data_IF_605386778659
#
_entry.id   IF_605386778659
#
_cell.length_a   1.000
_cell.length_b   1.000
_cell.length_c   1.000
_cell.angle_alpha   90.00
_cell.angle_beta   90.00
_cell.angle_gamma   90.00
#
_symmetry.space_group_name_H-M   'P 1'
#
loop_
_entity.id
_entity.type
_entity.pdbx_description
1 polymer ?
#
# COMPACT_ATOMS: atom_id res chain seq x y z
N UNK A 1 18.27 -43.95 31.32
CA UNK A 1 17.07 -43.91 30.42
C UNK A 1 16.94 -42.53 29.51
N UNK A 2 17.30 -42.88 28.59
CA UNK A 2 17.11 -42.08 27.54
C UNK A 2 16.20 -41.63 27.06
N UNK A 3 15.19 -40.07 27.32
CA UNK A 3 13.93 -39.93 26.40
C UNK A 3 14.57 -38.95 25.63
N UNK A 4 14.44 -39.88 24.31
CA UNK A 4 14.59 -39.04 22.71
C UNK A 4 13.50 -38.87 23.03
N UNK A 5 13.23 -36.99 22.80
CA UNK A 5 12.02 -35.91 22.71
C UNK A 5 12.31 -35.93 20.77
N UNK A 6 11.17 -37.23 20.50
CA UNK A 6 10.97 -37.34 18.72
C UNK A 6 10.30 -35.84 18.25
N UNK A 7 10.84 -35.30 17.28
CA UNK A 7 10.33 -34.20 16.76
C UNK A 7 9.29 -34.19 16.74
N UNK A 8 8.32 -33.24 17.38
CA UNK A 8 6.66 -33.19 16.66
C UNK A 8 6.87 -33.02 15.29
N UNK A 9 5.97 -33.72 14.77
CA UNK A 9 5.66 -33.93 13.53
C UNK A 9 4.89 -32.15 13.11
N UNK A 10 5.66 -31.59 12.29
CA UNK A 10 5.15 -31.00 10.81
C UNK A 10 4.41 -29.72 11.77
N UNK A 11 5.10 -28.79 11.66
CA UNK A 11 4.58 -27.06 11.91
C UNK A 11 3.78 -27.13 10.63
N UNK A 12 2.22 -27.34 10.42
CA UNK A 12 1.53 -26.94 9.50
C UNK A 12 2.12 -25.26 9.71
N UNK A 13 2.36 -24.77 8.22
CA UNK A 13 2.58 -23.21 8.00
C UNK A 13 1.84 -22.70 7.78
N UNK A 14 0.53 -22.49 8.98
CA UNK A 14 -0.58 -21.59 8.62
C UNK A 14 -0.14 -20.40 9.61
N UNK A 15 -0.15 -19.40 8.34
CA UNK A 15 0.55 -17.81 8.92
C UNK A 15 -0.23 -17.52 10.42
N UNK A 16 0.53 -17.30 11.23
CA UNK A 16 0.21 -16.73 12.68
C UNK A 16 -1.06 -16.26 12.51
N UNK A 17 -1.57 -15.60 11.36
CA UNK A 17 -3.33 -15.01 11.81
C UNK A 17 -4.23 -15.59 11.32
N UNK A 18 -3.92 -16.71 10.82
CA UNK A 18 -5.53 -17.56 9.61
C UNK A 18 -5.00 -17.31 8.35
N UNK A 19 -3.71 -16.33 8.07
CA UNK A 19 -3.40 -16.20 6.17
C UNK A 19 -3.21 -17.61 5.98
N UNK A 20 -3.01 -17.56 4.18
CA UNK A 20 -3.12 -18.61 3.46
C UNK A 20 -0.90 -18.82 4.04
N UNK A 21 -1.07 -20.09 3.51
CA UNK A 21 -0.10 -21.00 3.77
C UNK A 21 1.17 -20.54 2.32
N UNK A 22 2.13 -21.43 2.50
CA UNK A 22 3.05 -21.65 1.29
C UNK A 22 2.62 -22.90 1.08
N UNK A 23 1.57 -23.81 1.36
CA UNK A 23 1.33 -25.29 0.63
C UNK A 23 0.51 -25.13 -0.09
N UNK A 24 0.08 -25.30 -0.92
CA UNK A 24 -1.17 -25.25 -2.04
C UNK A 24 -2.29 -26.14 -1.24
N UNK A 25 -1.70 -27.37 -0.79
CA UNK A 25 -2.91 -28.40 -0.62
C UNK A 25 -3.30 -27.87 0.60
N UNK A 26 -2.57 -27.60 1.64
CA UNK A 26 -3.34 -27.06 3.09
C UNK A 26 -4.15 -25.77 2.91
N UNK A 27 -3.93 -24.63 1.50
CA UNK A 27 -4.78 -23.41 1.22
C UNK A 27 -6.14 -24.10 0.60
N UNK A 28 -6.35 -25.33 -0.16
CA UNK A 28 -7.68 -25.74 -1.29
C UNK A 28 -8.25 -26.10 0.17
N UNK A 29 -7.91 -26.99 1.41
CA UNK A 29 -8.50 -28.01 2.34
C UNK A 29 -8.81 -26.34 3.36
N UNK A 30 -8.19 -25.46 3.25
CA UNK A 30 -8.33 -24.62 4.21
C UNK A 30 -10.12 -23.68 3.40
N UNK A 31 -10.09 -23.39 2.21
CA UNK A 31 -10.73 -22.92 1.50
C UNK A 31 -12.44 -23.95 2.06
N UNK A 32 -12.34 -25.19 1.45
CA UNK A 32 -13.01 -26.13 1.28
C UNK A 32 -13.93 -26.35 2.87
N UNK A 33 -12.95 -26.37 4.01
CA UNK A 33 -13.62 -26.29 4.88
C UNK A 33 -14.35 -25.38 5.66
N UNK A 34 -13.86 -23.87 4.75
CA UNK A 34 -14.41 -22.83 5.12
C UNK A 34 -16.00 -22.55 4.39
N UNK A 35 -15.87 -22.97 3.12
CA UNK A 35 -16.98 -23.21 2.06
C UNK A 35 -17.36 -24.42 1.93
N UNK A 36 -18.72 -24.80 2.73
CA UNK A 36 -19.66 -26.18 2.18
C UNK A 36 -20.50 -26.30 0.84
N UNK A 37 -19.82 -25.89 -0.37
CA UNK A 37 -20.56 -25.88 -1.36
C UNK A 37 -20.32 -27.34 -2.36
N UNK A 38 -21.32 -28.21 -2.67
CA UNK A 38 -21.16 -28.95 -3.99
C UNK A 38 -20.67 -27.76 -5.32
N UNK A 39 -21.33 -26.90 -5.55
CA UNK A 39 -20.62 -26.32 -6.73
C UNK A 39 -19.02 -25.58 -6.59
N UNK A 40 -18.56 -26.18 -5.04
CA UNK A 40 -17.31 -25.40 -5.01
C UNK A 40 -16.17 -26.44 -6.04
N UNK A 41 -15.56 -26.25 -7.01
CA UNK A 41 -14.83 -26.55 -8.32
C UNK A 41 -12.99 -26.10 -8.23
N UNK A 42 -12.40 -27.44 -7.86
CA UNK A 42 -10.85 -26.93 -8.21
C UNK A 42 -10.30 -27.14 -9.62
N UNK A 43 -9.77 -26.28 -10.03
CA UNK A 43 -9.16 -26.93 -11.39
C UNK A 43 -7.50 -27.01 -11.27
N UNK A 44 -6.82 -27.76 -11.05
CA UNK A 44 -5.10 -27.79 -10.95
C UNK A 44 -4.37 -28.18 -12.36
N UNK A 45 -3.37 -26.86 -12.47
CA UNK A 45 -2.59 -26.96 -13.85
C UNK A 45 -1.22 -27.17 -12.89
N UNK A 46 -0.03 -27.16 -13.86
CA UNK A 46 1.41 -27.18 -14.14
C UNK A 46 1.81 -26.30 -14.70
N UNK A 47 2.59 -24.65 -14.08
CA UNK A 47 2.85 -24.08 -15.20
C UNK A 47 4.45 -23.67 -14.73
N UNK A 48 5.70 -23.98 -16.10
CA UNK A 48 6.38 -23.74 -15.62
C UNK A 48 7.31 -24.81 -16.68
N UNK A 49 8.43 -24.46 -17.37
CA UNK A 49 9.25 -26.31 -17.48
C UNK A 49 10.36 -26.85 -16.86
N UNK A 50 11.29 -25.46 -16.69
CA UNK A 50 12.40 -26.05 -15.29
C UNK A 50 12.08 -25.95 -14.04
N UNK A 51 11.31 -25.49 -13.58
CA UNK A 51 10.75 -25.49 -11.89
C UNK A 51 9.23 -25.59 -11.98
N UNK A 52 8.28 -27.19 -12.50
CA UNK A 52 7.07 -26.79 -12.58
C UNK A 52 6.32 -26.16 -11.16
N UNK A 53 5.62 -24.97 -11.56
CA UNK A 53 4.59 -24.81 -10.17
C UNK A 53 3.54 -25.29 -10.33
N UNK A 54 2.67 -26.04 -9.05
CA UNK A 54 1.19 -26.05 -9.29
C UNK A 54 0.61 -24.99 -9.15
N UNK A 55 -0.38 -24.54 -9.95
CA UNK A 55 -1.27 -23.64 -9.62
C UNK A 55 -2.68 -24.36 -9.82
N UNK A 56 -3.99 -23.74 -8.59
CA UNK A 56 -4.93 -23.95 -8.48
C UNK A 56 -5.94 -23.21 -8.68
N UNK A 57 -7.23 -23.26 -9.62
CA UNK A 57 -8.15 -22.13 -10.05
C UNK A 57 -9.08 -23.04 -9.60
N UNK A 58 -9.66 -22.18 -8.65
CA UNK A 58 -10.93 -21.95 -7.42
C UNK A 58 -12.06 -21.36 -7.77
N UNK A 59 -13.01 -21.92 -8.22
CA UNK A 59 -14.54 -21.33 -8.64
C UNK A 59 -15.69 -22.14 -7.93
N UNK A 60 -16.52 -21.01 -7.81
CA UNK A 60 -18.38 -21.30 -7.99
C UNK A 60 -18.81 -22.23 -9.22
N UNK A 61 -19.35 -22.88 -9.20
CA UNK A 61 -20.11 -23.21 -11.07
C UNK A 61 -21.18 -22.70 -10.84
N UNK A 62 -21.69 -22.35 -12.34
CA UNK A 62 -23.21 -21.73 -12.17
C UNK A 62 -23.02 -20.00 -11.39
N UNK A 63 -22.11 -19.72 -10.62
CA UNK A 63 -21.98 -18.49 -10.13
C UNK A 63 -20.82 -17.36 -11.38
N UNK A 64 -19.67 -18.06 -11.39
CA UNK A 64 -18.35 -17.58 -11.82
C UNK A 64 -18.84 -17.70 -13.57
N UNK A 65 -18.40 -16.68 -14.06
CA UNK A 65 -18.61 -16.45 -15.70
C UNK A 65 -17.63 -17.41 -16.30
N UNK A 66 -18.57 -18.47 -17.47
CA UNK A 66 -17.37 -19.73 -17.90
C UNK A 66 -16.30 -19.09 -18.91
N UNK A 67 -17.09 -17.97 -19.87
CA UNK A 67 -16.47 -17.19 -20.75
C UNK A 67 -15.14 -17.26 -20.06
N UNK A 68 -14.77 -15.93 -19.06
CA UNK A 68 -13.72 -15.42 -18.61
C UNK A 68 -13.20 -16.57 -18.34
N UNK A 69 -13.41 -17.71 -17.34
CA UNK A 69 -12.29 -18.80 -16.98
C UNK A 69 -12.04 -19.51 -17.68
N UNK A 70 -12.81 -19.84 -18.99
CA UNK A 70 -12.43 -20.63 -20.35
C UNK A 70 -11.20 -19.87 -20.85
N UNK A 71 -11.03 -18.20 -20.72
CA UNK A 71 -10.35 -17.85 -21.94
C UNK A 71 -8.77 -17.78 -20.62
N UNK A 72 -8.96 -17.64 -19.53
CA UNK A 72 -8.03 -17.38 -18.31
C UNK A 72 -7.24 -19.06 -18.70
N UNK A 73 -7.65 -19.83 -18.46
CA UNK A 73 -7.29 -20.95 -18.32
C UNK A 73 -6.67 -21.45 -19.77
N UNK A 74 -7.10 -21.19 -20.53
CA UNK A 74 -6.50 -20.90 -22.26
C UNK A 74 -5.41 -20.15 -22.03
N UNK A 75 -5.44 -19.38 -21.69
CA UNK A 75 -3.96 -18.23 -21.17
C UNK A 75 -3.11 -18.86 -21.10
N UNK A 76 -3.26 -19.35 -19.56
CA UNK A 76 -2.03 -20.16 -19.18
C UNK A 76 -1.98 -20.85 -19.62
N UNK A 77 -2.94 -22.28 -20.16
CA UNK A 77 -2.13 -23.43 -20.94
C UNK A 77 -1.13 -22.85 -21.56
N UNK A 78 -1.37 -21.50 -22.58
CA UNK A 78 -0.55 -21.34 -23.72
C UNK A 78 0.82 -20.64 -23.08
N UNK A 79 1.28 -20.16 -21.88
CA UNK A 79 2.29 -19.68 -21.07
C UNK A 79 3.37 -20.75 -21.10
N UNK A 80 4.86 -20.61 -22.55
CA UNK A 80 5.87 -21.10 -22.58
C UNK A 80 6.40 -20.09 -21.63
N UNK A 81 6.76 -20.42 -20.26
CA UNK A 81 7.60 -19.93 -19.10
C UNK A 81 8.73 -21.37 -18.98
N UNK A 82 9.63 -20.57 -18.59
CA UNK A 82 11.06 -21.52 -18.08
C UNK A 82 10.40 -21.60 -16.11
N UNK A 83 10.71 -20.62 -15.85
CA UNK A 83 10.54 -20.60 -14.40
C UNK A 83 9.20 -19.31 -14.10
N UNK A 84 8.18 -20.16 -13.23
CA UNK A 84 7.35 -18.89 -12.31
C UNK A 84 7.92 -18.67 -10.68
N UNK A 85 7.74 -17.57 -10.85
CA UNK A 85 8.68 -17.01 -9.51
C UNK A 85 8.17 -17.04 -8.26
N UNK A 86 6.26 -16.21 -8.36
CA UNK A 86 5.83 -15.84 -7.46
C UNK A 86 3.69 -15.40 -8.07
N UNK A 87 3.08 -15.07 -7.18
CA UNK A 87 1.58 -15.00 -7.63
C UNK A 87 1.56 -12.90 -8.90
N UNK A 88 2.84 -11.88 -8.07
CA UNK A 88 2.63 -11.24 -8.88
C UNK A 88 3.32 -11.40 -10.27
N UNK A 89 4.65 -11.56 -10.72
CA UNK A 89 4.77 -12.32 -11.44
C UNK A 89 3.55 -13.00 -13.04
N UNK A 90 3.28 -13.83 -12.09
CA UNK A 90 1.43 -14.76 -12.82
C UNK A 90 0.50 -13.67 -13.21
N UNK A 91 0.33 -12.71 -12.21
CA UNK A 91 -0.04 -11.63 -12.59
C UNK A 91 -0.12 -10.68 -13.80
N UNK A 92 1.12 -10.26 -14.04
CA UNK A 92 1.37 -9.76 -14.86
C UNK A 92 1.83 -10.18 -16.54
N UNK A 93 1.94 -11.74 -16.58
CA UNK A 93 1.93 -12.36 -17.53
C UNK A 93 0.13 -13.09 -18.00
N UNK A 94 -0.55 -12.67 -16.92
CA UNK A 94 -2.14 -13.34 -17.55
C UNK A 94 -3.07 -12.30 -17.32
N UNK A 95 -2.26 -10.96 -17.37
CA UNK A 95 -3.07 -9.54 -17.53
C UNK A 95 -3.40 -9.49 -19.08
N UNK A 96 -4.93 -9.38 -19.23
CA UNK A 96 -5.48 -8.87 -20.64
C UNK A 96 -5.04 -7.68 -20.97
N UNK A 97 -5.26 -6.67 -20.52
CA UNK A 97 -5.05 -5.06 -20.21
C UNK A 97 -3.64 -4.63 -19.76
N UNK A 98 -1.95 -4.81 -20.59
CA UNK A 98 -1.34 -4.40 -19.86
C UNK A 98 -1.44 -3.06 -19.56
N UNK A 99 -1.63 -1.76 -20.23
CA UNK A 99 -1.95 -0.50 -19.95
C UNK A 99 -2.56 -0.14 -19.42
N UNK A 100 -3.60 -0.58 -19.28
CA UNK A 100 -4.89 -0.45 -18.37
C UNK A 100 -4.16 0.18 -16.40
N UNK A 101 -4.27 1.20 -16.29
CA UNK A 101 -4.59 1.99 -14.88
C UNK A 101 -4.70 1.28 -14.06
N UNK A 102 -6.11 0.62 -14.02
CA UNK A 102 -7.05 -0.39 -13.11
C UNK A 102 -6.47 -1.95 -13.10
N UNK A 103 -6.44 -2.44 -11.78
CA UNK A 103 -6.03 -3.56 -11.66
C UNK A 103 -7.26 -4.35 -11.84
N UNK A 104 -6.56 -5.76 -12.91
CA UNK A 104 -7.12 -6.59 -13.23
C UNK A 104 -7.77 -8.03 -12.05
N UNK A 105 -6.62 -8.08 -11.54
CA UNK A 105 -6.59 -8.91 -10.42
C UNK A 105 -6.33 -8.02 -9.09
N UNK A 106 -7.40 -8.89 -8.16
CA UNK A 106 -7.27 -8.41 -6.60
C UNK A 106 -6.57 -9.77 -5.79
N UNK A 107 -5.25 -9.07 -5.19
CA UNK A 107 -4.82 -9.85 -4.34
C UNK A 107 -4.46 -10.19 -2.73
N UNK A 108 -5.36 -11.10 -2.07
CA UNK A 108 -5.65 -11.52 -0.70
C UNK A 108 -4.54 -12.48 -0.36
N UNK A 109 -4.27 -12.05 0.96
CA UNK A 109 -3.68 -13.20 1.65
C UNK A 109 -4.83 -13.72 2.83
N UNK A 110 -6.14 -13.18 3.07
CA UNK A 110 -6.88 -13.40 3.95
C UNK A 110 -7.66 -14.32 3.50
N UNK A 111 -7.72 -15.35 3.96
CA UNK A 111 -8.42 -16.61 3.43
C UNK A 111 -10.44 -16.22 3.69
N UNK A 112 -11.15 -15.66 4.31
CA UNK A 112 -12.06 -14.86 4.65
C UNK A 112 -12.51 -14.59 3.02
N UNK A 113 -11.43 -12.85 2.73
CA UNK A 113 -11.68 -12.47 1.48
C UNK A 113 -11.75 -13.02 0.48
N UNK A 114 -10.81 -13.92 0.43
CA UNK A 114 -11.06 -15.09 -0.57
C UNK A 114 -12.53 -16.25 -0.71
N UNK A 115 -12.72 -16.10 0.14
CA UNK A 115 -14.17 -17.05 0.12
C UNK A 115 -15.27 -16.20 -0.75
N UNK A 116 -15.33 -14.65 0.48
CA UNK A 116 -16.11 -13.77 -0.26
C UNK A 116 -16.03 -13.47 -1.60
N UNK A 117 -14.64 -13.27 -1.93
CA UNK A 117 -14.59 -13.10 -3.50
C UNK A 117 -15.20 -14.56 -4.38
N UNK A 118 -15.21 -15.71 -3.76
CA UNK A 118 -15.79 -16.70 -4.67
C UNK A 118 -17.14 -16.83 -4.69
N UNK A 119 -18.20 -16.27 -3.09
CA UNK A 119 -19.48 -15.90 -3.08
C UNK A 119 -19.87 -14.95 -4.43
N UNK A 120 -19.34 -13.83 -4.53
CA UNK A 120 -19.39 -12.70 -5.30
C UNK A 120 -19.55 -12.84 -6.56
N UNK A 121 -18.96 -14.51 -7.17
CA UNK A 121 -18.94 -15.09 -8.24
C UNK A 121 -17.57 -14.92 -9.09
N UNK A 122 -16.69 -14.47 -8.13
CA UNK A 122 -14.78 -14.61 -8.36
C UNK A 122 -14.33 -15.78 -8.26
N UNK A 123 -13.46 -15.89 -9.48
CA UNK A 123 -12.34 -17.30 -9.17
C UNK A 123 -11.08 -16.52 -8.63
N UNK A 124 -10.66 -18.16 -7.79
CA UNK A 124 -9.24 -17.72 -7.48
C UNK A 124 -8.25 -18.32 -7.95
N UNK A 125 -6.86 -17.86 -7.62
CA UNK A 125 -5.86 -18.46 -8.59
C UNK A 125 -5.01 -18.81 -7.21
N UNK A 126 -4.51 -19.93 -7.03
CA UNK A 126 -3.87 -20.05 -5.85
C UNK A 126 -2.41 -20.91 -6.32
N UNK A 127 -0.95 -19.85 -6.27
CA UNK A 127 -0.21 -20.56 -6.91
C UNK A 127 0.57 -21.23 -5.29
N UNK A 128 1.39 -22.19 -5.66
CA UNK A 128 1.91 -23.13 -5.06
C UNK A 128 3.01 -22.27 -4.43
N UNK A 129 3.65 -22.18 -3.29
CA UNK A 129 4.75 -21.54 -2.71
C UNK A 129 4.28 -20.06 -2.20
N UNK A 130 3.43 -19.54 -2.74
CA UNK A 130 3.05 -17.95 -2.52
C UNK A 130 1.88 -17.99 -1.34
N UNK A 131 2.18 -17.21 -0.20
CA UNK A 131 1.32 -17.46 0.76
C UNK A 131 0.01 -15.91 0.14
N UNK A 132 -0.35 -15.63 -1.07
CA UNK A 132 -1.52 -15.16 -1.57
C UNK A 132 -1.76 -15.72 -2.54
N UNK A 133 -3.32 -15.42 -2.53
CA UNK A 133 -4.32 -15.85 -3.76
C UNK A 133 -4.34 -14.37 -4.58
N UNK A 134 -4.59 -14.75 -6.10
CA UNK A 134 -5.36 -13.60 -6.91
C UNK A 134 -6.79 -13.97 -7.14
N UNK A 135 -7.11 -12.89 -6.94
CA UNK A 135 -8.67 -12.78 -7.30
C UNK A 135 -9.30 -12.40 -8.76
N UNK A 136 -10.32 -12.37 -9.75
CA UNK A 136 -10.74 -12.00 -10.39
C UNK A 136 -12.29 -12.49 -11.18
N UNK A 137 -13.35 -11.95 -11.81
CA UNK A 137 -12.92 -10.42 -11.99
C UNK A 137 -12.39 -9.63 -10.89
N UNK A 138 -12.30 -8.04 -11.60
CA UNK A 138 -12.44 -7.18 -10.64
C UNK A 138 -13.28 -6.00 -10.71
N UNK A 139 -14.22 -5.77 -10.15
CA UNK A 139 -14.96 -4.50 -10.30
C UNK A 139 -14.08 -3.19 -9.74
N UNK A 140 -15.51 -2.39 -10.49
CA UNK A 140 -14.49 -1.16 -9.63
C UNK A 140 -15.02 -0.40 -8.47
N UNK A 141 -15.99 -1.04 -7.58
CA UNK A 141 -16.21 -1.15 -6.57
C UNK A 141 -15.51 -1.86 -5.43
N UNK A 142 -14.47 -2.34 -6.07
CA UNK A 142 -13.42 -3.45 -5.29
C UNK A 142 -12.70 -3.09 -5.01
N UNK A 143 -12.05 -1.69 -5.84
CA UNK A 143 -11.10 -0.93 -5.67
C UNK A 143 -11.71 0.20 -4.53
N UNK A 144 -12.64 0.43 -3.88
CA UNK A 144 -12.99 1.12 -2.48
C UNK A 144 -13.24 0.36 -1.51
N UNK A 145 -12.87 -1.16 -1.16
CA UNK A 145 -12.73 -2.01 -0.44
C UNK A 145 -11.57 -2.42 0.24
N UNK A 146 -11.36 -1.73 1.82
CA UNK A 146 -10.19 -1.61 2.43
C UNK A 146 -9.83 -3.18 2.57
N UNK A 147 -8.67 -3.17 2.78
CA UNK A 147 -8.24 -5.15 3.73
C UNK A 147 -8.82 -5.23 4.89
N UNK A 148 -9.10 -4.05 5.74
CA UNK A 148 -9.81 -3.90 7.19
C UNK A 148 -11.21 -4.19 7.13
N UNK A 149 -11.62 -3.61 5.77
CA UNK A 149 -13.37 -3.25 5.68
C UNK A 149 -14.10 -4.88 6.33
N UNK A 150 -13.14 -6.12 6.50
CA UNK A 150 -13.88 -7.41 6.80
C UNK A 150 -14.45 -7.28 7.93
N UNK A 151 -13.52 -7.01 9.33
CA UNK A 151 -13.51 -6.57 11.08
C UNK A 151 -14.86 -5.66 11.34
N UNK A 152 -15.70 -5.28 9.92
CA UNK A 152 -16.43 -4.19 10.48
C UNK A 152 -17.89 -4.61 10.27
N UNK A 153 -19.04 -4.53 10.91
CA UNK A 153 -19.95 -4.87 11.18
C UNK A 153 -20.91 -4.62 9.55
N UNK A 154 -21.54 -5.51 8.82
CA UNK A 154 -22.49 -5.47 7.73
C UNK A 154 -22.93 -4.16 7.49
N UNK A 155 -23.94 -3.40 8.69
CA UNK A 155 -24.30 -2.16 8.55
C UNK A 155 -22.94 -1.04 8.35
N UNK A 156 -21.50 -0.96 8.80
CA UNK A 156 -20.95 0.13 8.96
C UNK A 156 -19.46 -0.24 7.85
N UNK A 157 -19.71 -1.51 6.86
CA UNK A 157 -19.24 -1.19 5.97
C UNK A 157 -19.71 -0.71 4.72
N UNK A 158 -21.10 -1.16 4.27
CA UNK A 158 -21.40 -0.01 2.85
C UNK A 158 -20.90 1.07 3.96
N UNK A 159 -21.25 2.25 4.81
CA UNK A 159 -21.53 3.27 4.86
C UNK A 159 -19.60 3.85 5.23
N UNK A 160 -18.87 3.20 5.55
CA UNK A 160 -17.69 3.52 4.93
C UNK A 160 -17.08 3.70 3.63
N UNK A 161 -17.37 2.11 2.48
CA UNK A 161 -17.59 2.24 1.14
C UNK A 161 -18.65 4.23 0.66
N UNK A 162 -19.27 4.25 0.92
CA UNK A 162 -19.88 5.60 0.90
C UNK A 162 -19.21 6.65 0.76
N UNK A 163 -18.60 6.49 2.14
CA UNK A 163 -17.89 7.60 2.69
C UNK A 163 -16.10 7.64 1.63
N UNK A 164 -15.81 6.90 1.39
CA UNK A 164 -14.63 6.68 0.47
C UNK A 164 -14.88 7.11 -0.96
N UNK A 165 -16.53 7.00 -1.60
CA UNK A 165 -16.64 6.66 -2.81
C UNK A 165 -16.97 8.54 -2.77
N UNK A 166 -17.42 9.25 -1.61
CA UNK A 166 -18.06 10.76 -1.72
C UNK A 166 -16.46 10.95 -1.33
N UNK A 167 -15.61 10.64 -0.48
CA UNK A 167 -14.00 11.47 -0.51
C UNK A 167 -13.65 11.42 -2.02
N UNK A 168 -13.53 10.49 -3.15
CA UNK A 168 -12.74 10.62 -3.71
C UNK A 168 -13.73 11.19 -5.09
N UNK A 169 -14.63 11.43 -4.56
CA UNK A 169 -15.50 12.61 -5.44
C UNK A 169 -15.09 13.65 -5.29
N UNK A 170 -15.36 13.72 -3.92
CA UNK A 170 -15.11 15.09 -3.70
C UNK A 170 -13.39 16.11 -3.87
N UNK A 171 -12.30 14.76 -3.61
CA UNK A 171 -10.93 14.91 -3.75
C UNK A 171 -10.93 15.13 -5.19
N UNK A 172 -11.67 14.60 -6.36
CA UNK A 172 -11.52 14.64 -7.55
C UNK A 172 -12.33 16.32 -8.08
N UNK A 173 -13.32 16.76 -7.34
CA UNK A 173 -13.86 18.52 -7.89
C UNK A 173 -13.47 19.10 -6.92
N UNK A 174 -13.27 19.28 -5.98
CA UNK A 174 -12.64 20.11 -5.24
C UNK A 174 -11.34 21.08 -5.90
N UNK A 175 -10.47 20.48 -6.77
CA UNK A 175 -9.34 21.46 -7.38
C UNK A 175 -10.28 22.00 -8.42
N UNK A 176 -10.87 21.54 -8.97
CA UNK A 176 -11.99 22.43 -10.09
C UNK A 176 -12.63 23.29 -9.47
N UNK A 177 -13.59 22.93 -8.12
CA UNK A 177 -14.45 23.58 -7.93
C UNK A 177 -13.87 25.03 -7.25
N UNK A 178 -12.67 24.85 -6.75
CA UNK A 178 -11.40 26.03 -6.00
C UNK A 178 -11.14 26.85 -6.98
N UNK A 179 -10.45 25.99 -8.30
CA UNK A 179 -10.80 27.26 -9.18
C UNK A 179 -11.89 27.88 -9.62
N UNK A 180 -13.03 27.39 -10.06
CA UNK A 180 -14.17 28.36 -10.89
C UNK A 180 -14.19 28.82 -9.67
N UNK A 181 -14.59 28.92 -8.45
CA UNK A 181 -14.53 29.94 -7.22
C UNK A 181 -14.26 31.25 -7.43
N UNK A 182 -12.74 31.33 -7.43
CA UNK A 182 -11.49 31.88 -8.09
C UNK A 182 -11.67 32.83 -8.91
N UNK A 183 -12.02 32.36 -10.19
CA UNK A 183 -12.42 32.92 -11.73
C UNK A 183 -13.61 33.35 -11.57
N UNK A 184 -14.88 32.84 -11.07
CA UNK A 184 -16.00 33.80 -11.42
C UNK A 184 -16.34 34.50 -10.70
N UNK A 185 -16.38 34.12 -8.86
CA UNK A 185 -16.54 35.57 -7.76
C UNK A 185 -15.62 35.54 -7.41
N UNK A 186 -14.47 36.77 -7.67
CA UNK A 186 -13.39 37.29 -7.59
C UNK A 186 -13.67 38.07 -6.07
N UNK A 187 -14.92 38.69 -6.25
CA UNK A 187 -15.31 39.34 -5.23
C UNK A 187 -15.41 38.61 -3.53
N UNK A 188 -15.28 37.45 -3.71
CA UNK A 188 -15.46 36.67 -2.55
C UNK A 188 -14.09 37.31 -1.83
N UNK A 189 -13.69 36.90 -2.79
CA UNK A 189 -11.68 37.22 -1.86
C UNK A 189 -11.31 38.74 -1.64
N UNK A 190 -11.22 38.91 0.14
CA UNK A 190 -11.08 40.13 0.34
C UNK A 190 -9.95 40.63 -0.04
N UNK A 191 -10.20 42.13 0.07
CA UNK A 191 -9.21 42.86 -0.88
C UNK A 191 -7.57 42.79 -0.39
N UNK A 192 -7.51 42.83 1.06
CA UNK A 192 -6.94 42.58 2.08
C UNK A 192 -5.60 41.30 1.42
N UNK A 193 -5.94 40.33 0.94
CA UNK A 193 -5.17 39.09 0.13
C UNK A 193 -5.13 39.10 -1.22
N UNK A 194 -5.43 40.68 -1.80
CA UNK A 194 -4.95 40.77 -3.31
C UNK A 194 -3.57 42.32 -3.21
N UNK A 195 -3.89 42.85 -2.27
CA UNK A 195 -2.85 43.62 -2.04
C UNK A 195 -1.07 42.63 -2.21
N UNK A 196 -0.92 42.37 -1.30
CA UNK A 196 0.09 41.51 -1.21
C UNK A 196 0.32 40.50 -2.68
N UNK A 197 -0.25 40.56 -3.47
CA UNK A 197 -0.40 39.81 -4.86
C UNK A 197 0.01 40.85 -5.87
N UNK A 198 -0.53 41.87 -5.74
CA UNK A 198 -0.61 42.80 -6.75
C UNK A 198 0.59 43.98 -6.16
N UNK A 199 1.26 43.24 -5.09
CA UNK A 199 3.19 44.28 -5.21
C UNK A 199 3.49 43.01 -5.87
N UNK A 200 4.53 44.01 -6.96
CA UNK A 200 5.15 43.00 -8.02
C UNK A 200 6.29 42.87 -6.60
N UNK A 201 6.80 41.71 -6.94
CA UNK A 201 7.74 41.20 -5.75
C UNK A 201 9.06 41.54 -6.25
N UNK A 202 10.32 41.54 -4.88
CA UNK A 202 10.22 41.33 -3.85
C UNK A 202 11.23 42.79 -2.67
N UNK A 203 10.34 43.36 -2.06
CA UNK A 203 11.34 44.16 -1.32
C UNK A 203 11.74 43.61 -0.05
N UNK A 204 11.69 42.06 0.19
CA UNK A 204 12.15 41.13 0.67
C UNK A 204 13.55 40.77 0.51
N UNK A 205 13.83 40.67 -0.46
CA UNK A 205 15.59 40.98 -0.98
C UNK A 205 16.13 42.32 -0.69
N UNK A 206 15.44 43.25 -0.76
CA UNK A 206 16.23 44.65 -0.46
C UNK A 206 16.61 45.21 1.44
N UNK A 207 15.98 43.83 2.11
CA UNK A 207 16.86 44.36 3.50
C UNK A 207 18.34 44.06 3.52
N UNK A 208 18.85 45.29 3.35
CA UNK A 208 20.44 45.04 3.99
C UNK A 208 20.75 44.21 4.85
N UNK A 209 21.65 43.19 4.06
CA UNK A 209 22.61 42.23 5.41
C UNK A 209 23.11 42.99 6.24
N UNK A 210 23.64 44.81 6.02
CA UNK A 210 24.32 45.12 7.14
C UNK A 210 23.38 45.47 8.47
N UNK A 211 22.30 44.78 8.56
CA UNK A 211 21.77 44.96 10.08
C UNK A 211 21.93 43.44 10.82
N UNK A 212 22.60 42.83 10.19
CA UNK A 212 22.67 41.61 10.74
C UNK A 212 24.43 41.90 11.40
N UNK A 213 25.09 42.72 11.07
CA UNK A 213 26.54 42.94 10.98
C UNK A 213 26.39 44.19 11.89
N UNK A 214 25.77 44.59 12.50
CA UNK A 214 25.20 45.77 13.51
C UNK A 214 25.32 45.14 15.28
N UNK A 215 25.09 43.86 15.24
CA UNK A 215 24.95 42.85 16.31
C UNK A 215 26.62 43.02 16.92
N UNK A 216 27.38 43.90 17.45
CA UNK A 216 28.30 43.84 17.61
C UNK A 216 27.85 43.47 19.71
N UNK A 217 28.62 41.87 19.87
CA UNK A 217 28.41 42.10 21.39
C UNK A 217 28.83 42.86 22.44
N UNK A 218 27.69 43.65 23.00
CA UNK A 218 28.45 44.46 23.85
C UNK A 218 29.01 43.83 25.26
N UNK A 219 30.16 43.87 25.24
CA UNK A 219 30.81 42.93 26.15
C UNK A 219 31.33 43.96 27.51
N UNK A 220 29.91 43.75 28.09
CA UNK A 220 30.35 45.01 29.32
C UNK A 220 31.35 44.23 30.08
N UNK A 221 32.02 44.69 30.71
CA UNK A 221 32.66 45.01 32.21
C UNK A 221 31.48 44.38 33.16
N UNK A 222 32.28 43.28 33.69
CA UNK A 222 32.10 43.30 35.22
C UNK A 222 33.38 42.25 35.65
N UNK A 223 34.40 42.67 36.16
CA UNK A 223 35.74 42.65 36.82
C UNK A 223 35.04 41.00 37.67
N UNK A 224 35.67 40.33 38.14
CA UNK A 224 35.85 39.36 39.09
C UNK A 224 37.24 38.75 39.14
N UNK A 225 37.57 39.91 39.90
CA UNK A 225 39.36 39.73 40.48
C UNK A 225 39.60 38.06 41.31
N UNK A 226 40.04 36.82 40.68
CA UNK A 226 40.68 36.42 41.64
C UNK A 226 42.27 35.77 42.00
N UNK A 227 42.74 35.58 43.02
CA UNK A 227 43.97 36.49 43.03
C UNK A 227 45.49 35.03 43.40
N UNK A 228 46.47 36.02 42.93
CA UNK A 228 47.70 34.97 42.65
C UNK A 228 49.15 35.68 41.82
N UNK A 229 49.16 37.02 42.64
CA UNK A 229 50.60 37.62 42.23
C UNK A 229 51.78 36.55 42.72
N UNK A 230 52.85 36.26 42.56
CA UNK A 230 53.81 37.11 42.86
C UNK A 230 54.79 37.34 41.46
N UNK A 231 56.23 38.59 41.45
CA UNK A 231 56.19 39.90 40.99
C UNK A 231 57.46 39.84 40.35
N UNK A 232 57.74 40.56 39.42
CA UNK A 232 59.77 40.70 38.95
C UNK A 232 60.13 40.45 37.98
N UNK A 233 60.42 41.33 36.76
CA UNK A 233 61.27 42.76 36.44
C UNK A 233 61.08 43.52 35.50
N UNK A 234 61.30 44.15 35.60
CA UNK A 234 61.51 45.51 34.57
C UNK A 234 63.39 45.64 34.82
N UNK A 235 63.83 45.68 33.48
CA UNK A 235 65.09 47.09 33.28
C UNK A 235 63.90 47.97 32.13
N UNK A 236 64.30 48.92 32.32
CA UNK A 236 65.24 49.95 32.46
C UNK A 236 65.97 50.41 30.93
N UNK A 237 64.84 51.81 30.76
CA UNK A 237 66.59 52.39 29.98
C UNK A 237 65.79 53.80 28.97
N UNK A 238 65.97 54.82 29.49
CA UNK A 238 66.30 56.21 29.09
C UNK A 238 65.41 57.02 28.23
N UNK A 239 64.65 58.22 28.39
CA UNK A 239 65.09 59.21 28.55
C UNK A 239 64.32 60.37 29.60
#
# INVERSE_FOLDING_TARGET
MNNQNMPNPQTIFTGPHGEFSADLQTNLALIQSKLFANRLKFETLNVGKLNPKKLAIAYLEGIAPPQLLERLTTKINGLKLDILVGAGHLETLIKDFPSSPFPQFQTTAKPEQAINNLLEGKFLLLLEGTPVTLSAPVNFFDLFTGPDDLNYNNLFRPFLRFLRLLAGGLAAFLPALYVAIITFHVYIIPVNFLVPLAEPGPRFLSRPLSRFYSLKPSLNSSANPLPGSPPTRAPASAL
#
